data_IF_361498849960
#
_entry.id   IF_361498849960
#
_cell.length_a   1.000
_cell.length_b   1.000
_cell.length_c   1.000
_cell.angle_alpha   90.00
_cell.angle_beta   90.00
_cell.angle_gamma   90.00
#
_symmetry.space_group_name_H-M   'P 1'
#
loop_
_entity.id
_entity.type
_entity.pdbx_description
1 polymer ?
#
# COMPACT_ATOMS: atom_id res chain seq x y z
N UNK A 1 7.50 -12.91 26.54
CA UNK A 1 7.43 -13.17 26.00
C UNK A 1 6.89 -12.33 24.40
N UNK A 2 8.65 -11.68 23.94
CA UNK A 2 7.81 -10.75 22.56
C UNK A 2 7.01 -11.51 21.95
N UNK A 3 5.78 -11.32 21.24
CA UNK A 3 4.91 -11.77 19.94
C UNK A 3 5.70 -11.18 18.54
N UNK A 4 5.69 -12.06 17.87
CA UNK A 4 6.13 -11.60 16.51
C UNK A 4 5.63 -12.43 15.27
N UNK A 5 5.83 -11.38 14.23
CA UNK A 5 4.74 -12.32 12.53
C UNK A 5 6.44 -12.51 12.23
N UNK A 6 6.32 -13.70 11.94
CA UNK A 6 7.43 -14.10 10.74
C UNK A 6 7.13 -13.94 9.23
N UNK A 7 7.26 -13.26 8.28
CA UNK A 7 6.86 -13.24 7.30
C UNK A 7 6.91 -14.62 6.39
N UNK A 8 5.74 -14.43 5.29
CA UNK A 8 5.50 -15.51 4.50
C UNK A 8 7.28 -16.08 3.46
N UNK A 9 7.39 -17.29 3.77
CA UNK A 9 8.94 -17.34 3.17
C UNK A 9 9.16 -17.36 1.41
N UNK A 10 8.04 -17.32 1.09
CA UNK A 10 8.00 -16.43 -0.22
C UNK A 10 8.50 -15.09 -0.79
N UNK A 11 7.85 -14.52 0.23
CA UNK A 11 8.45 -12.96 0.16
C UNK A 11 10.28 -12.69 0.95
N UNK A 12 10.80 -14.08 1.04
CA UNK A 12 12.32 -13.85 1.64
C UNK A 12 13.04 -14.12 0.54
N UNK A 13 12.88 -15.48 -0.42
CA UNK A 13 13.36 -16.18 -1.26
C UNK A 13 12.81 -16.49 -2.54
N UNK A 14 12.19 -15.29 -2.90
CA UNK A 14 11.47 -15.59 -4.46
C UNK A 14 12.03 -15.58 -5.52
N UNK A 15 11.88 -16.06 -6.73
CA UNK A 15 12.67 -16.54 -7.41
C UNK A 15 12.65 -15.35 -8.59
N UNK A 16 11.20 -14.87 -8.47
CA UNK A 16 10.89 -13.37 -8.82
C UNK A 16 10.78 -12.17 -8.36
N UNK A 17 10.81 -10.98 -8.90
CA UNK A 17 10.22 -9.80 -8.42
C UNK A 17 8.89 -9.65 -7.36
N UNK A 18 8.76 -9.28 -6.26
CA UNK A 18 7.67 -9.51 -5.52
C UNK A 18 6.58 -8.60 -5.84
N UNK A 19 5.49 -9.06 -5.89
CA UNK A 19 4.45 -7.73 -6.67
C UNK A 19 3.49 -7.45 -6.02
N UNK A 20 3.56 -5.75 -6.15
CA UNK A 20 2.55 -5.13 -5.35
C UNK A 20 2.28 -4.47 -6.02
N UNK A 21 0.57 -4.39 -5.40
CA UNK A 21 -0.34 -3.51 -6.38
C UNK A 21 -0.88 -2.18 -5.18
N UNK A 22 0.35 -0.86 -5.68
CA UNK A 22 -0.70 0.34 -5.21
C UNK A 22 -1.95 1.00 -5.95
N UNK A 23 -2.74 0.56 -4.49
CA UNK A 23 -4.20 1.50 -5.13
C UNK A 23 -4.45 2.75 -4.61
N UNK A 24 -4.21 3.93 -5.48
CA UNK A 24 -4.72 5.52 -5.30
C UNK A 24 -3.01 5.92 -5.55
N UNK A 25 -3.28 7.11 -6.26
CA UNK A 25 -1.24 7.80 -6.26
C UNK A 25 -1.47 9.30 -5.79
N UNK A 26 -2.38 9.41 -4.88
CA UNK A 26 -2.51 10.74 -4.43
C UNK A 26 -1.67 10.90 -3.32
N UNK A 27 -2.12 11.90 -2.51
CA UNK A 27 -1.55 12.59 -1.22
C UNK A 27 -0.46 11.52 -0.78
N UNK A 28 -0.80 10.62 -0.03
CA UNK A 28 -0.20 9.10 0.16
C UNK A 28 0.57 8.40 -0.28
N UNK A 29 -0.45 7.79 -1.69
CA UNK A 29 0.00 6.84 -2.50
C UNK A 29 1.14 7.38 -3.19
N UNK A 30 1.65 9.16 -4.04
CA UNK A 30 2.21 9.24 -4.36
C UNK A 30 3.70 9.35 -3.43
N UNK A 31 4.01 9.57 -2.53
CA UNK A 31 4.71 9.29 -1.69
C UNK A 31 5.23 7.72 -1.46
N UNK A 32 4.56 7.21 -0.61
CA UNK A 32 4.10 5.06 -1.07
C UNK A 32 5.22 4.96 -2.19
N UNK A 33 4.83 5.48 -3.20
CA UNK A 33 5.57 4.96 -4.07
C UNK A 33 7.17 5.33 -4.43
N UNK A 34 7.53 6.45 -3.82
CA UNK A 34 8.49 6.79 -3.54
C UNK A 34 9.39 6.10 -2.57
N UNK A 35 8.99 5.91 -1.43
CA UNK A 35 9.42 4.72 -0.07
C UNK A 35 9.45 3.04 -1.14
N UNK A 36 8.87 2.97 -1.58
CA UNK A 36 8.79 1.88 -2.49
C UNK A 36 9.94 1.60 -3.65
N UNK A 37 10.27 2.39 -4.55
CA UNK A 37 11.47 2.80 -4.97
C UNK A 37 12.64 2.67 -4.40
N UNK A 38 12.95 3.37 -2.91
CA UNK A 38 14.12 3.34 -2.57
C UNK A 38 13.58 2.20 -1.79
N UNK A 39 12.88 1.12 -1.59
CA UNK A 39 13.12 -0.15 -0.84
C UNK A 39 13.21 -1.16 -1.70
N UNK A 40 12.60 -1.30 -3.22
CA UNK A 40 13.65 -1.94 -4.28
C UNK A 40 14.74 -1.81 -4.40
N UNK A 41 15.25 -0.49 -4.54
CA UNK A 41 16.56 -0.74 -4.79
C UNK A 41 17.32 -0.76 -3.95
N UNK A 42 17.29 -0.61 -2.25
CA UNK A 42 17.91 -1.58 -0.94
C UNK A 42 17.77 -2.77 -1.33
N UNK A 43 16.43 -3.75 -1.57
CA UNK A 43 16.15 -4.92 -1.52
C UNK A 43 17.24 -5.76 -2.47
N UNK A 44 17.28 -4.89 -3.92
CA UNK A 44 18.06 -5.20 -5.02
C UNK A 44 19.64 -5.64 -4.51
N UNK A 45 20.06 -4.47 -3.62
CA UNK A 45 21.44 -4.28 -3.50
C UNK A 45 21.83 -5.30 -2.39
N UNK A 46 20.94 -5.92 -1.69
CA UNK A 46 20.84 -7.15 -0.95
C UNK A 46 20.53 -8.61 -1.48
N UNK A 47 20.56 -8.10 -2.59
CA UNK A 47 20.83 -9.69 -3.63
C UNK A 47 19.02 -10.35 -3.60
N UNK A 48 18.13 -9.18 -3.20
CA UNK A 48 16.82 -9.81 -3.42
C UNK A 48 16.14 -9.31 -4.47
N UNK A 49 15.64 -10.04 -4.65
CA UNK A 49 14.63 -10.22 -6.90
C UNK A 49 14.14 -8.38 -7.16
N UNK A 50 14.01 -8.02 -5.82
CA UNK A 50 13.13 -6.66 -5.95
C UNK A 50 11.49 -6.36 -5.64
N UNK A 51 11.31 -5.25 -6.33
CA UNK A 51 9.50 -5.52 -6.23
C UNK A 51 9.25 -5.16 -7.66
N UNK A 52 7.86 -5.56 -8.25
CA UNK A 52 7.17 -5.83 -8.97
C UNK A 52 6.11 -4.64 -8.83
N UNK A 53 5.95 -3.16 -8.78
CA UNK A 53 4.72 -2.31 -8.68
C UNK A 53 3.93 -2.16 -9.43
N UNK A 54 2.68 -2.18 -9.66
CA UNK A 54 1.71 -1.70 -10.39
C UNK A 54 0.72 -0.90 -10.09
N UNK A 55 0.69 0.45 -10.41
CA UNK A 55 0.09 1.58 -9.86
C UNK A 55 -1.51 1.46 -10.90
N UNK A 56 -2.53 2.14 -9.71
CA UNK A 56 -3.90 1.55 -9.97
C UNK A 56 -4.56 3.14 -9.64
N UNK A 57 -4.80 4.19 -10.48
CA UNK A 57 -5.20 5.48 -10.56
C UNK A 57 -5.93 6.20 -11.51
N UNK A 58 -7.34 6.33 -11.54
CA UNK A 58 -7.79 6.67 -12.37
C UNK A 58 -7.88 8.34 -12.67
N UNK A 59 -7.81 9.03 -11.51
CA UNK A 59 -7.38 10.73 -11.68
C UNK A 59 -6.42 11.01 -12.68
N UNK A 60 -6.88 12.44 -12.95
CA UNK A 60 -5.94 13.46 -13.47
C UNK A 60 -5.38 14.12 -12.70
N UNK A 61 -4.21 14.90 -12.94
CA UNK A 61 -3.32 15.51 -12.00
C UNK A 61 -4.09 17.53 -12.26
N UNK A 62 -4.75 18.01 -11.03
CA UNK A 62 -5.21 19.24 -11.24
C UNK A 62 -4.24 20.42 -10.45
N UNK A 63 -4.08 21.68 -10.08
CA UNK A 63 -3.94 22.25 -9.47
C UNK A 63 -3.62 22.17 -8.39
N UNK A 64 -5.00 22.06 -7.92
CA UNK A 64 -5.24 21.32 -6.52
C UNK A 64 -4.33 19.98 -5.78
N UNK A 65 -3.28 19.53 -7.04
CA UNK A 65 -2.79 18.38 -6.30
C UNK A 65 -1.09 18.81 -6.51
N UNK A 66 -0.55 20.16 -6.48
CA UNK A 66 0.56 20.78 -7.37
C UNK A 66 0.94 20.76 -5.42
N UNK A 67 2.26 20.72 -4.80
CA UNK A 67 2.82 20.35 -3.66
C UNK A 67 2.56 19.80 -2.98
N UNK A 68 1.29 19.40 -2.34
CA UNK A 68 0.41 18.33 -1.26
C UNK A 68 0.86 17.02 -1.96
N UNK A 69 0.71 16.47 -3.25
CA UNK A 69 0.96 15.57 -4.14
C UNK A 69 2.81 15.57 -4.73
N UNK A 70 3.19 14.49 -5.14
CA UNK A 70 4.47 14.35 -6.10
C UNK A 70 4.27 14.94 -7.41
N UNK A 71 3.22 16.21 -7.48
CA UNK A 71 3.03 16.29 -9.03
C UNK A 71 3.65 17.89 -8.94
N UNK A 72 3.82 18.33 -10.23
CA UNK A 72 4.68 19.35 -10.93
C UNK A 72 3.42 20.20 -11.95
N UNK A 73 3.90 21.52 -11.98
CA UNK A 73 2.86 22.04 -12.93
C UNK A 73 2.62 21.31 -14.39
N UNK A 74 4.16 20.60 -15.03
CA UNK A 74 3.73 20.16 -16.24
C UNK A 74 3.11 19.12 -16.24
N UNK A 75 3.06 18.61 -15.22
CA UNK A 75 1.84 17.28 -14.98
C UNK A 75 0.28 17.31 -15.54
N UNK A 76 0.03 18.77 -15.16
CA UNK A 76 -1.61 18.87 -14.92
C UNK A 76 -2.28 18.24 -16.44
N UNK A 77 -3.98 17.62 -15.64
CA UNK A 77 -4.08 17.28 -17.32
C UNK A 77 -3.61 15.59 -17.50
N UNK A 78 -2.37 15.22 -16.83
CA UNK A 78 -1.95 14.03 -17.36
C UNK A 78 -2.57 12.97 -16.17
N UNK A 79 -2.63 11.62 -16.49
CA UNK A 79 -3.42 10.78 -15.00
C UNK A 79 -2.25 10.81 -14.32
N UNK A 80 -2.53 10.72 -12.94
CA UNK A 80 -1.56 10.30 -11.94
C UNK A 80 -0.90 9.08 -11.74
N UNK A 81 -1.19 8.07 -11.84
CA UNK A 81 -0.54 6.69 -12.08
C UNK A 81 1.07 6.52 -13.30
N UNK A 82 0.21 7.34 -13.85
CA UNK A 82 1.34 7.24 -15.52
C UNK A 82 2.47 8.00 -15.22
N UNK A 83 1.57 9.64 -14.45
CA UNK A 83 2.77 10.20 -14.40
C UNK A 83 3.81 10.05 -13.46
N UNK A 84 3.20 9.47 -12.44
CA UNK A 84 4.70 9.06 -10.64
C UNK A 84 5.03 7.72 -11.36
N UNK A 85 4.50 6.59 -11.96
CA UNK A 85 5.05 5.15 -13.12
C UNK A 85 6.47 5.92 -13.42
N UNK A 86 6.02 6.74 -15.04
CA UNK A 86 7.14 7.36 -15.50
C UNK A 86 8.31 7.97 -14.70
N UNK A 87 8.01 8.39 -14.41
CA UNK A 87 9.07 9.28 -13.43
C UNK A 87 9.68 8.44 -12.37
N UNK A 88 9.40 7.34 -11.64
CA UNK A 88 9.90 6.48 -10.64
C UNK A 88 10.97 5.27 -11.78
N UNK A 89 10.09 5.34 -13.61
CA UNK A 89 10.88 3.90 -14.04
C UNK A 89 12.30 4.91 -15.01
N UNK A 90 11.80 6.12 -14.86
CA UNK A 90 12.69 6.58 -15.58
C UNK A 90 14.30 7.11 -14.57
N UNK A 91 13.93 7.49 -13.07
CA UNK A 91 15.01 8.27 -12.02
C UNK A 91 15.61 6.75 -11.46
N UNK A 92 14.73 5.52 -10.58
CA UNK A 92 15.53 4.54 -10.19
C UNK A 92 15.43 3.22 -11.87
N UNK A 93 15.63 3.36 -12.67
CA UNK A 93 15.41 2.41 -13.54
C UNK A 93 14.33 1.52 -13.45
N UNK A 94 13.13 1.33 -12.99
CA UNK A 94 12.47 0.05 -12.70
C UNK A 94 11.73 0.46 -13.86
N UNK A 95 11.37 -1.00 -13.86
CA UNK A 95 10.32 -1.29 -14.94
C UNK A 95 8.86 -1.60 -14.34
N UNK A 96 8.04 -1.06 -14.20
CA UNK A 96 6.66 -0.85 -13.16
C UNK A 96 5.48 -0.30 -14.25
N UNK A 97 4.34 -0.82 -13.97
CA UNK A 97 2.78 -0.37 -14.46
C UNK A 97 2.24 0.64 -14.21
N UNK A 98 1.67 1.06 -14.59
CA UNK A 98 0.69 2.23 -14.42
C UNK A 98 -0.60 1.56 -15.35
N UNK A 99 -1.51 1.54 -14.48
CA UNK A 99 -3.09 1.38 -15.05
C UNK A 99 -4.00 2.73 -14.78
N UNK A 100 -4.30 3.50 -15.78
CA UNK A 100 -5.21 4.12 -15.34
C UNK A 100 -6.21 4.14 -15.26
N UNK A 101 -7.11 3.14 -14.21
CA UNK A 101 -7.94 2.62 -14.16
C UNK A 101 -8.27 2.39 -12.39
N UNK A 102 -9.63 2.32 -12.00
CA UNK A 102 -9.97 2.01 -10.59
C UNK A 102 -9.55 0.61 -10.71
N UNK A 103 -9.01 0.37 -9.40
CA UNK A 103 -9.03 -0.88 -9.34
C UNK A 103 -9.99 -2.10 -9.41
N UNK A 104 -10.18 -3.29 -10.06
CA UNK A 104 -11.32 -4.01 -10.78
C UNK A 104 -12.13 -4.00 -9.01
N UNK A 105 -12.85 -3.61 -8.99
CA UNK A 105 -13.93 -3.62 -7.90
C UNK A 105 -14.88 -5.11 -7.82
N UNK A 106 -14.92 -5.38 -9.14
CA UNK A 106 -16.52 -6.21 -9.55
C UNK A 106 -15.72 -7.08 -9.84
N UNK A 107 -15.64 -8.08 -9.20
CA UNK A 107 -15.07 -10.15 -9.18
C UNK A 107 -16.27 -10.69 -10.09
N UNK A 108 -16.83 -10.61 -10.46
CA UNK A 108 -16.94 -11.07 -11.70
C UNK A 108 -16.40 -11.57 -12.67
N UNK A 109 -15.02 -10.67 -12.76
CA UNK A 109 -13.93 -11.02 -13.71
C UNK A 109 -12.80 -10.54 -12.90
N UNK A 110 -12.59 -11.11 -11.74
CA UNK A 110 -11.07 -11.11 -11.26
C UNK A 110 -9.90 -12.25 -11.62
N UNK A 111 -9.54 -11.47 -12.74
CA UNK A 111 -8.21 -12.42 -13.44
C UNK A 111 -7.39 -12.86 -12.48
N UNK A 112 -6.85 -13.71 -12.46
CA UNK A 112 -5.69 -13.71 -11.72
C UNK A 112 -4.77 -12.47 -11.98
N UNK A 113 -4.30 -12.11 -12.85
CA UNK A 113 -3.25 -11.05 -13.36
C UNK A 113 -3.70 -9.83 -12.44
N UNK A 114 -4.85 -9.46 -11.79
CA UNK A 114 -4.80 -8.80 -11.25
C UNK A 114 -4.49 -8.75 -9.94
N UNK A 115 -4.25 -9.48 -9.15
CA UNK A 115 -3.41 -9.97 -7.61
C UNK A 115 -2.25 -9.42 -7.70
N UNK A 116 -2.01 -9.67 -6.20
CA UNK A 116 -0.34 -9.35 -5.75
C UNK A 116 0.31 -9.78 -4.65
N UNK A 117 1.03 -10.01 -4.32
CA UNK A 117 1.46 -10.34 -3.09
C UNK A 117 1.18 -9.66 -1.84
N UNK A 118 1.58 -8.33 -2.17
CA UNK A 118 1.46 -7.04 -1.35
C UNK A 118 0.21 -6.44 -2.13
N UNK A 119 -1.01 -6.01 -1.21
CA UNK A 119 -1.58 -4.76 -2.03
C UNK A 119 -1.50 -3.88 -1.17
N UNK A 120 -1.61 -2.48 -0.97
CA UNK A 120 -1.36 -1.22 -0.51
C UNK A 120 -2.50 -0.84 -0.96
N UNK A 121 -3.46 -0.04 -0.25
CA UNK A 121 -4.07 1.47 -0.20
C UNK A 121 -4.19 2.40 0.08
N UNK A 122 -4.14 3.36 -0.26
CA UNK A 122 -3.92 4.63 -0.26
C UNK A 122 -5.37 5.72 -0.78
N UNK A 123 -6.57 5.29 -0.67
CA UNK A 123 -7.45 5.39 -1.00
C UNK A 123 -8.51 6.66 -0.09
N UNK A 124 -8.98 7.38 -0.31
CA UNK A 124 -9.73 8.09 0.78
C UNK A 124 -11.10 7.34 0.99
N UNK A 125 -11.68 6.35 0.14
CA UNK A 125 -13.09 6.36 -0.21
C UNK A 125 -12.79 5.06 0.46
N UNK A 126 -13.73 4.85 1.09
CA UNK A 126 -14.69 3.60 2.43
C UNK A 126 -14.67 2.56 1.83
N UNK A 127 -15.52 2.62 0.00
CA UNK A 127 -16.27 1.49 -0.46
C UNK A 127 -15.01 0.98 -0.84
N UNK A 128 -13.83 1.62 -1.20
CA UNK A 128 -12.83 0.94 -2.24
C UNK A 128 -12.13 -0.52 -1.37
N UNK A 129 -12.13 0.53 0.17
CA UNK A 129 -11.64 -0.97 1.19
C UNK A 129 -12.52 -2.02 1.44
N UNK A 130 -13.18 -1.99 1.46
CA UNK A 130 -14.48 -3.22 1.66
C UNK A 130 -15.06 -3.71 0.57
N UNK A 131 -14.83 -3.40 -0.85
CA UNK A 131 -14.94 -4.05 -1.80
C UNK A 131 -13.10 -4.84 -2.50
N UNK A 132 -12.39 -4.06 -1.98
CA UNK A 132 -11.14 -4.64 -1.94
C UNK A 132 -11.06 -6.27 -0.95
N UNK A 133 -11.27 -5.79 0.21
CA UNK A 133 -11.50 -7.13 1.55
C UNK A 133 -11.99 -7.96 1.04
N UNK A 134 -13.31 -7.58 0.34
CA UNK A 134 -14.44 -8.57 -0.48
C UNK A 134 -13.52 -9.26 -1.39
N UNK A 135 -12.53 -8.94 -2.12
CA UNK A 135 -11.80 -9.66 -3.09
C UNK A 135 -10.61 -10.99 -2.81
N UNK A 136 -9.69 -9.79 -1.64
CA UNK A 136 -8.42 -10.47 -1.27
C UNK A 136 -9.08 -11.80 -0.63
N UNK A 137 -10.36 -11.85 0.07
CA UNK A 137 -10.96 -12.69 1.01
C UNK A 137 -11.37 -14.12 0.05
N UNK A 138 -11.86 -13.67 -1.08
CA UNK A 138 -12.71 -14.66 -2.17
C UNK A 138 -11.56 -15.70 -2.37
N UNK A 139 -10.43 -15.23 -2.37
CA UNK A 139 -9.11 -15.55 -3.22
C UNK A 139 -9.16 -17.47 -2.73
N UNK A 140 -9.20 -17.86 -3.46
CA UNK A 140 -8.81 -19.44 -3.19
C UNK A 140 -7.51 -19.53 -2.14
N UNK A 141 -7.32 -20.58 -1.33
CA UNK A 141 -5.98 -20.51 -0.47
C UNK A 141 -5.40 -21.85 -0.94
N UNK A 142 -4.18 -21.48 -1.78
CA UNK A 142 -3.75 -22.56 -2.56
C UNK A 142 -2.11 -23.15 -1.42
N UNK A 143 -2.19 -23.86 -1.80
CA UNK A 143 -0.75 -24.04 -0.76
C UNK A 143 0.66 -24.01 -1.16
N UNK A 144 0.74 -23.55 -2.41
CA UNK A 144 1.39 -22.84 -3.75
C UNK A 144 1.56 -21.81 -3.18
N UNK A 145 2.59 -20.97 -3.11
CA UNK A 145 2.74 -19.05 -3.81
C UNK A 145 3.51 -19.27 -5.05
N UNK A 146 2.73 -18.25 -5.84
CA UNK A 146 3.28 -17.40 -6.93
C UNK A 146 3.24 -15.99 -6.90
N UNK A 147 3.67 -15.13 -7.62
CA UNK A 147 3.36 -13.85 -7.88
C UNK A 147 2.21 -13.06 -7.74
N UNK A 148 0.97 -14.19 -8.32
CA UNK A 148 -0.28 -13.93 -7.70
C UNK A 148 -1.03 -13.80 -6.54
N UNK A 149 0.19 -14.51 -5.69
CA UNK A 149 -0.67 -15.15 -4.44
C UNK A 149 -0.89 -13.82 -3.59
N UNK A 150 -1.77 -13.30 -2.75
CA UNK A 150 -2.49 -12.86 -2.10
C UNK A 150 -1.79 -12.72 -0.90
N UNK A 151 -0.80 -11.93 0.08
CA UNK A 151 -0.23 -13.02 1.08
C UNK A 151 -0.45 -11.49 2.05
N UNK A 152 -0.65 -10.29 1.58
CA UNK A 152 -0.44 -8.75 2.93
C UNK A 152 -1.27 -7.81 1.89
N UNK A 153 -2.43 -7.44 3.01
CA UNK A 153 -2.68 -6.02 2.98
C UNK A 153 -2.31 -5.00 3.83
N UNK A 154 -1.54 -3.82 3.02
CA UNK A 154 -1.56 -2.81 3.95
C UNK A 154 -2.66 -1.37 3.71
N UNK A 155 -3.10 -0.83 4.58
CA UNK A 155 -4.14 0.25 4.85
C UNK A 155 -3.54 1.42 4.80
N UNK A 156 -3.77 2.76 4.58
CA UNK A 156 -2.83 3.81 4.75
C UNK A 156 -4.24 4.83 4.44
N UNK A 157 -4.25 5.66 6.11
CA UNK A 157 -5.80 6.48 6.45
C UNK A 157 -5.02 7.15 7.19
N UNK A 158 -5.83 8.35 6.46
CA UNK A 158 -5.59 9.75 7.51
C UNK A 158 -6.74 10.76 7.29
N UNK A 159 -6.93 11.32 8.09
CA UNK A 159 -7.06 12.82 8.47
C UNK A 159 -6.88 14.09 7.86
N UNK A 160 -7.14 15.00 8.87
CA UNK A 160 -6.23 16.54 8.73
C UNK A 160 -4.90 16.37 9.05
N UNK A 161 -5.24 15.90 10.24
CA UNK A 161 -3.64 15.69 11.25
C UNK A 161 -3.42 14.53 12.05
N UNK A 162 -4.21 12.98 11.95
CA UNK A 162 -4.02 12.27 12.01
C UNK A 162 -4.44 11.14 11.30
N UNK A 163 -3.28 9.94 11.52
CA UNK A 163 -3.22 8.85 11.06
C UNK A 163 -3.40 7.93 10.85
N UNK A 164 -3.53 6.63 10.27
CA UNK A 164 -3.05 4.85 10.35
C UNK A 164 -2.24 4.20 9.69
N UNK A 165 -1.48 3.25 9.94
CA UNK A 165 -1.16 2.43 9.35
C UNK A 165 -1.56 1.21 9.56
N UNK A 166 -2.02 0.28 9.11
CA UNK A 166 -1.83 -1.62 9.45
C UNK A 166 -1.80 -2.42 8.21
N UNK A 167 -0.97 -3.37 8.63
CA UNK A 167 -1.00 -4.52 7.74
C UNK A 167 -1.35 -5.38 8.12
N UNK A 168 -2.06 -6.17 7.05
CA UNK A 168 -2.66 -7.38 7.52
C UNK A 168 -2.46 -8.76 6.71
N UNK A 169 -2.71 -9.63 7.36
CA UNK A 169 -2.40 -10.98 6.35
C UNK A 169 -4.19 -11.33 5.57
N UNK A 170 -3.79 -11.55 4.34
CA UNK A 170 -4.54 -12.13 3.38
C UNK A 170 -5.04 -13.61 4.05
N UNK A 171 -4.15 -14.77 3.80
CA UNK A 171 -4.45 -16.29 4.37
C UNK A 171 -5.23 -15.46 5.88
N UNK A 172 -6.05 -17.04 5.76
CA UNK A 172 -6.00 -17.34 7.90
C UNK A 172 -5.60 -17.25 8.34
N UNK A 173 -3.76 -18.34 7.92
CA UNK A 173 -2.82 -17.91 8.73
C UNK A 173 -1.78 -18.53 7.65
N UNK A 174 -0.73 -17.67 8.23
CA UNK A 174 0.89 -18.08 7.47
C UNK A 174 1.62 -18.66 8.34
N UNK A 175 2.51 -19.81 7.75
CA UNK A 175 2.74 -20.64 8.50
C UNK A 175 3.93 -19.91 9.02
N UNK A 176 4.26 -20.44 10.75
CA UNK A 176 5.00 -19.98 11.60
C UNK A 176 6.34 -20.69 11.67
N UNK A 177 7.54 -20.38 12.09
CA UNK A 177 8.37 -21.38 12.79
C UNK A 177 8.19 -21.31 13.96
N UNK A 178 8.71 -22.70 14.56
CA UNK A 178 8.78 -23.02 16.28
C UNK A 178 9.98 -22.36 16.72
N UNK A 179 9.33 -21.11 17.70
CA UNK A 179 10.50 -20.45 18.46
C UNK A 179 10.31 -20.58 19.81
N UNK A 180 11.72 -20.93 20.62
CA UNK A 180 11.86 -20.65 21.69
C UNK A 180 11.88 -19.11 22.59
N UNK A 181 11.89 -18.39 21.61
CA UNK A 181 12.51 -16.92 22.17
C UNK A 181 11.14 -15.73 21.32
N UNK A 182 10.32 -16.21 21.31
CA UNK A 182 9.33 -15.31 20.83
C UNK A 182 7.86 -16.26 20.82
N UNK A 183 6.79 -15.38 20.98
CA UNK A 183 5.53 -16.15 20.75
C UNK A 183 4.69 -16.19 19.00
N UNK A 184 4.95 -16.99 18.53
CA UNK A 184 4.65 -16.46 17.09
C UNK A 184 3.25 -16.45 16.62
N UNK A 185 2.91 -15.53 15.44
CA UNK A 185 1.53 -15.10 15.39
C UNK A 185 1.07 -15.27 14.16
N UNK A 186 0.21 -16.38 13.84
CA UNK A 186 0.12 -16.73 12.59
C UNK A 186 -0.95 -15.92 11.44
N UNK A 187 -1.20 -14.59 12.08
CA UNK A 187 -2.24 -13.69 11.48
C UNK A 187 -2.18 -12.80 11.78
N UNK A 188 -2.43 -11.77 11.23
CA UNK A 188 -2.32 -9.87 11.37
C UNK A 188 -3.57 -9.95 11.08
N UNK A 189 -4.50 -8.79 11.75
CA UNK A 189 -5.74 -8.70 11.13
C UNK A 189 -5.58 -6.90 10.66
N UNK A 190 -6.19 -6.97 9.91
CA UNK A 190 -6.31 -6.17 8.69
C UNK A 190 -7.61 -5.31 9.04
N UNK A 191 -7.15 -3.88 8.47
CA UNK A 191 -7.80 -2.70 8.65
C UNK A 191 -9.46 -2.73 9.08
N UNK A 192 -10.25 -3.39 8.35
CA UNK A 192 -11.77 -3.40 9.08
C UNK A 192 -12.41 -4.29 9.96
N UNK A 193 -10.80 -4.86 10.98
CA UNK A 193 -11.29 -5.57 11.90
C UNK A 193 -10.97 -4.42 12.93
N UNK A 194 -10.49 -3.20 12.37
CA UNK A 194 -9.98 -2.29 13.60
C UNK A 194 -11.29 -1.06 13.45
N UNK A 195 -11.64 -0.53 12.54
CA UNK A 195 -12.87 0.04 11.98
C UNK A 195 -13.44 -0.59 11.67
N UNK A 196 -15.22 -0.08 12.06
CA UNK A 196 -16.53 -0.50 11.61
C UNK A 196 -16.56 0.64 10.58
N UNK A 197 -16.34 0.47 9.50
CA UNK A 197 -16.48 1.60 8.55
C UNK A 197 -18.48 1.77 8.55
N UNK A 198 -19.54 0.98 8.70
CA UNK A 198 -20.09 1.13 8.47
C UNK A 198 -20.98 2.20 9.57
N UNK A 199 -20.20 2.68 10.60
CA UNK A 199 -20.28 3.78 11.38
C UNK A 199 -19.79 5.10 11.04
N UNK A 200 -18.73 4.93 9.96
CA UNK A 200 -17.77 6.05 9.79
C UNK A 200 -18.87 7.16 8.96
N UNK A 201 -18.90 8.06 8.98
CA UNK A 201 -19.59 9.24 8.41
C UNK A 201 -18.59 9.23 7.05
N UNK A 202 -18.42 9.24 5.76
CA UNK A 202 -17.80 10.06 5.11
C UNK A 202 -18.23 11.51 4.73
N UNK A 203 -17.32 12.65 5.43
CA UNK A 203 -17.47 13.95 5.54
C UNK A 203 -17.17 14.08 3.99
N UNK A 204 -18.15 14.66 3.19
CA UNK A 204 -18.43 15.17 1.56
C UNK A 204 -16.68 15.82 1.49
N UNK A 205 -16.04 15.18 0.79
CA UNK A 205 -14.80 15.28 0.72
C UNK A 205 -14.67 15.23 -0.99
N UNK A 206 -15.63 16.28 -1.29
CA UNK A 206 -15.30 16.88 -3.06
C UNK A 206 -13.88 17.20 -2.80
N UNK A 207 -13.61 17.02 -4.43
CA UNK A 207 -12.26 17.63 -5.14
C UNK A 207 -12.11 18.75 -4.74
N UNK A 208 -10.52 19.12 -3.76
CA UNK A 208 -10.43 20.41 -3.84
C UNK A 208 -10.19 20.82 -4.96
N UNK A 209 -11.05 22.87 -4.94
CA UNK A 209 -10.71 23.92 -6.19
C UNK A 209 -9.52 24.31 -6.56
N UNK A 210 -8.48 23.99 -5.07
CA UNK A 210 -7.19 24.98 -5.11
C UNK A 210 -6.37 24.04 -4.27
N UNK A 211 -5.13 24.41 -4.04
CA UNK A 211 -3.94 23.99 -3.29
C UNK A 211 -4.30 24.87 -1.82
N UNK A 212 -4.90 25.73 -1.57
CA UNK A 212 -4.81 26.97 -0.55
C UNK A 212 -6.06 25.83 0.25
N UNK A 213 -7.44 25.74 -0.16
CA UNK A 213 -8.63 25.00 -0.20
C UNK A 213 -8.04 23.02 0.60
N UNK A 214 -7.29 23.01 -0.25
CA UNK A 214 -6.78 21.37 0.21
C UNK A 214 -6.23 21.19 1.43
N UNK A 215 -5.13 22.53 1.34
CA UNK A 215 -4.40 22.71 2.98
C UNK A 215 -4.91 23.03 4.15
N UNK A 216 -6.48 23.43 3.97
CA UNK A 216 -7.27 23.66 4.99
C UNK A 216 -7.43 22.01 5.53
N UNK A 217 -8.02 21.36 4.57
CA UNK A 217 -8.93 20.11 4.74
C UNK A 217 -7.62 18.90 5.46
N UNK A 218 -6.09 19.20 5.19
CA UNK A 218 -5.06 18.32 5.53
C UNK A 218 -3.60 18.55 5.90
N UNK A 219 -3.48 18.55 6.75
CA UNK A 219 -2.11 19.04 6.78
C UNK A 219 -0.76 18.44 5.60
N UNK A 220 -0.36 19.71 5.62
CA UNK A 220 1.23 19.45 4.50
C UNK A 220 2.36 18.15 4.79
N UNK A 221 2.39 18.09 6.26
CA UNK A 221 3.04 16.34 5.97
C UNK A 221 2.94 14.87 6.61
N UNK A 222 1.12 15.09 6.57
CA UNK A 222 0.44 14.11 7.36
C UNK A 222 0.93 12.45 6.24
N UNK A 223 0.65 13.13 4.74
CA UNK A 223 0.80 12.13 3.86
C UNK A 223 2.64 11.28 3.70
N UNK A 224 3.46 12.38 3.76
CA UNK A 224 4.93 11.77 4.01
C UNK A 224 5.06 11.20 4.96
N UNK A 225 5.16 11.47 6.24
CA UNK A 225 5.44 11.19 7.28
C UNK A 225 4.67 9.48 7.63
N UNK A 226 3.54 9.49 7.25
CA UNK A 226 2.38 7.82 7.09
C UNK A 226 3.49 7.08 5.98
N UNK A 227 3.46 7.56 4.86
CA UNK A 227 4.09 6.90 4.14
C UNK A 227 5.51 6.46 4.06
N UNK A 228 7.05 7.24 5.07
CA UNK A 228 7.89 6.74 5.30
C UNK A 228 7.59 5.82 6.74
N UNK A 229 7.21 6.15 7.52
CA UNK A 229 6.65 4.96 8.72
C UNK A 229 5.59 3.56 8.32
N UNK A 230 4.90 4.17 7.46
CA UNK A 230 4.56 2.43 6.80
C UNK A 230 5.37 1.32 5.97
N UNK A 231 5.92 2.57 5.02
CA UNK A 231 6.91 1.69 4.17
C UNK A 231 8.14 1.15 5.72
N UNK A 232 8.34 2.07 6.31
CA UNK A 232 9.51 1.28 7.22
C UNK A 232 8.98 0.00 7.65
N UNK A 233 7.62 -0.57 8.24
CA UNK A 233 7.18 -1.54 8.51
C UNK A 233 7.53 -2.52 7.76
N UNK A 234 7.07 -2.65 6.33
CA UNK A 234 7.60 -3.08 5.20
C UNK A 234 9.42 -3.43 4.80
N UNK A 235 10.14 -2.44 5.07
CA UNK A 235 11.34 -2.49 5.01
C UNK A 235 11.73 -3.52 6.27
N UNK A 236 11.35 -3.79 7.77
CA UNK A 236 11.69 -4.35 8.64
C UNK A 236 11.13 -5.85 8.49
N UNK A 237 9.85 -5.60 7.71
CA UNK A 237 9.41 -7.62 6.83
C UNK A 237 10.32 -7.76 6.45
N UNK A 238 10.79 -7.30 5.42
CA UNK A 238 12.38 -7.69 4.28
C UNK A 238 13.10 -8.11 5.13
N UNK A 239 13.57 -6.79 5.71
CA UNK A 239 15.44 -7.63 6.28
C UNK A 239 15.27 -8.28 7.21
N UNK A 240 14.40 -8.23 8.37
CA UNK A 240 14.49 -9.23 9.29
C UNK A 240 13.91 -10.67 9.02
N UNK A 241 12.61 -10.89 8.20
CA UNK A 241 11.82 -11.74 8.03
C UNK A 241 10.90 -12.06 8.87
N UNK A 242 10.44 -11.08 9.64
CA UNK A 242 9.96 -11.04 10.70
C UNK A 242 9.30 -9.48 11.40
N UNK A 243 8.10 -9.39 11.75
CA UNK A 243 7.91 -8.16 12.59
C UNK A 243 7.21 -7.84 13.68
N UNK A 244 7.37 -7.41 14.79
CA UNK A 244 6.93 -7.40 15.84
C UNK A 244 5.82 -6.47 16.29
N UNK A 245 5.20 -5.07 15.10
CA UNK A 245 4.53 -4.39 14.83
C UNK A 245 4.03 -4.33 13.79
N UNK A 246 2.92 -4.10 13.10
CA UNK A 246 2.15 -4.60 12.17
C UNK A 246 1.26 -3.10 11.39
N UNK A 247 1.45 -2.21 12.45
CA UNK A 247 0.65 -0.93 12.05
C UNK A 247 0.95 0.11 13.04
N UNK A 248 0.73 1.31 13.13
CA UNK A 248 1.08 2.70 13.51
C UNK A 248 -0.39 3.38 13.52
N UNK A 249 -0.36 4.26 14.70
CA UNK A 249 -1.11 5.46 14.61
C UNK A 249 -0.55 6.81 14.91
N UNK A 250 -0.45 7.33 14.26
CA UNK A 250 0.07 8.98 13.92
C UNK A 250 -0.66 9.98 14.47
N UNK A 251 -0.23 10.99 15.61
CA UNK A 251 -1.22 12.23 15.51
C UNK A 251 -0.11 13.31 15.57
N UNK A 252 -0.17 14.42 14.66
CA UNK A 252 0.56 15.51 14.38
C UNK A 252 0.31 16.70 15.26
N UNK A 253 -0.75 16.74 15.86
CA UNK A 253 -1.74 18.14 16.97
C UNK A 253 -0.74 17.85 18.16
#
# INVERSE_FOLDING_TARGET
>A
MKRVHYIDNYLINPQHPVTVNLIGAGGTGSQVLTCLARLDTALRGLGHPGLFITVYDSDIVTEANIGRQLFSPSDISLNKAQCLVTRMNNFFGNDWKAVPDIYPAALKDARRDNLANITITCTDNIKSRIDLWNILKAVPVSEYRSYETPLYWMDFGNTQDTGQVILGTVPKKIRQPASKLYETVESLKVITRYVKYTRVKEKDSGPSCSLAEALEKQDLFINSTLAQLGCNILWKMFRNGMIEHYGLYLNLS
#
